data_IF_890353632191
#
_entry.id   IF_890353632191
#
_cell.length_a   1.000
_cell.length_b   1.000
_cell.length_c   1.000
_cell.angle_alpha   90.00
_cell.angle_beta   90.00
_cell.angle_gamma   90.00
#
_symmetry.space_group_name_H-M   'P 1'
#
loop_
_entity.id
_entity.type
_entity.pdbx_description
1 polymer ?
#
# COMPACT_ATOMS: atom_id res chain seq x y z
N UNK A 1 -7.56 -1.00 1.82
CA UNK A 1 -8.17 -1.75 2.62
C UNK A 1 -7.47 -2.46 3.77
N UNK A 2 -7.50 -0.91 4.44
CA UNK A 2 -6.87 -0.81 5.92
C UNK A 2 -8.66 -1.76 6.72
N UNK A 3 -8.12 -1.95 8.13
CA UNK A 3 -9.41 -2.52 9.06
C UNK A 3 -10.59 -1.09 9.08
N UNK A 4 -10.34 -0.19 9.15
CA UNK A 4 -10.44 1.02 9.40
C UNK A 4 -10.47 2.20 8.02
N UNK A 5 -11.25 2.52 7.10
CA UNK A 5 -11.31 3.69 6.68
C UNK A 5 -9.79 4.95 7.14
N UNK A 6 -9.22 5.64 6.76
CA UNK A 6 -8.82 6.71 7.27
C UNK A 6 -9.59 7.97 7.33
N UNK A 7 -9.68 8.54 8.48
CA UNK A 7 -10.36 10.12 8.86
C UNK A 7 -9.93 11.14 7.58
N UNK A 8 -10.29 12.03 7.34
CA UNK A 8 -9.99 13.11 6.16
C UNK A 8 -8.36 13.75 7.66
N UNK A 9 -8.44 14.08 8.49
CA UNK A 9 -7.42 14.66 9.16
C UNK A 9 -6.33 13.59 9.56
N UNK A 10 -6.77 12.46 9.42
CA UNK A 10 -5.52 11.28 9.45
C UNK A 10 -5.08 11.07 8.27
N UNK A 11 -5.22 11.21 6.95
CA UNK A 11 -5.06 11.68 5.76
C UNK A 11 -4.20 12.85 5.47
N UNK A 12 -3.81 13.87 6.12
CA UNK A 12 -4.10 15.18 6.08
C UNK A 12 -2.61 15.15 6.89
N UNK A 13 -2.64 14.54 7.77
CA UNK A 13 -1.68 14.54 9.15
C UNK A 13 -0.22 13.60 8.12
N UNK A 14 -0.76 12.55 7.44
CA UNK A 14 0.17 11.94 7.01
C UNK A 14 0.62 12.68 5.55
N UNK A 15 0.10 13.45 4.71
CA UNK A 15 0.35 14.01 3.57
C UNK A 15 1.43 15.19 4.17
N UNK A 16 1.14 15.71 5.18
CA UNK A 16 1.95 17.04 6.04
C UNK A 16 3.36 16.16 6.52
N UNK A 17 3.32 14.88 7.10
CA UNK A 17 4.49 14.09 7.45
C UNK A 17 5.38 14.05 6.43
N UNK A 18 4.45 13.69 5.21
CA UNK A 18 5.36 13.45 4.22
C UNK A 18 6.17 14.56 3.42
N UNK A 19 5.34 14.82 3.35
CA UNK A 19 5.56 17.12 2.81
C UNK A 19 6.76 16.99 3.37
N UNK A 20 7.52 16.78 4.97
CA UNK A 20 8.57 17.12 5.49
C UNK A 20 9.81 16.75 4.51
N UNK A 21 9.31 15.54 4.45
CA UNK A 21 10.25 14.21 3.83
C UNK A 21 10.79 15.25 2.14
N UNK A 22 9.44 15.14 1.43
CA UNK A 22 9.59 15.94 0.44
C UNK A 22 10.63 17.34 0.07
N UNK A 23 10.52 18.09 1.11
CA UNK A 23 11.17 19.24 1.43
C UNK A 23 12.53 19.00 1.55
N UNK A 24 13.11 17.97 2.05
CA UNK A 24 14.64 17.64 2.67
C UNK A 24 15.32 17.11 1.03
N UNK A 25 14.24 16.74 0.10
CA UNK A 25 14.57 16.53 -0.84
C UNK A 25 14.60 17.55 -2.28
N UNK A 26 14.46 18.78 -1.55
CA UNK A 26 13.85 20.22 -2.72
C UNK A 26 12.65 19.79 -3.35
N UNK A 27 11.38 19.19 -2.92
CA UNK A 27 10.66 18.62 -4.17
C UNK A 27 9.70 20.09 -4.07
N UNK A 28 9.06 20.38 -4.83
CA UNK A 28 8.02 21.85 -4.62
C UNK A 28 7.37 21.62 -6.21
N UNK A 29 6.00 21.92 -5.93
CA UNK A 29 5.16 22.65 -5.08
C UNK A 29 4.78 21.43 -3.90
N UNK A 30 4.84 21.13 -2.85
CA UNK A 30 4.59 20.22 -1.58
C UNK A 30 2.90 20.25 -1.54
N UNK A 31 2.04 19.39 -1.68
CA UNK A 31 1.00 19.57 -1.22
C UNK A 31 0.40 19.13 0.61
N UNK A 32 -0.26 20.14 0.63
CA UNK A 32 -0.15 20.45 2.59
C UNK A 32 -1.63 18.94 2.69
N UNK A 33 -2.26 18.35 2.28
CA UNK A 33 -3.85 18.11 2.27
C UNK A 33 -3.50 17.10 1.47
N UNK A 34 -4.44 15.97 1.89
CA UNK A 34 -4.73 14.85 0.83
C UNK A 34 -5.28 15.29 -0.32
N UNK A 35 -6.57 15.93 -0.27
CA UNK A 35 -7.13 16.77 -1.06
C UNK A 35 -6.42 17.51 -1.95
N UNK A 36 -5.21 18.06 -2.07
CA UNK A 36 -4.22 18.63 -2.59
C UNK A 36 -3.12 17.90 -3.36
N UNK A 37 -2.89 17.06 -2.70
CA UNK A 37 -2.51 15.76 -3.30
C UNK A 37 -3.02 15.17 -4.05
N UNK A 38 -4.66 14.80 -4.19
CA UNK A 38 -4.89 14.67 -5.03
C UNK A 38 -5.43 14.99 -6.30
N UNK A 39 -5.70 16.36 -6.13
CA UNK A 39 -5.78 16.98 -7.25
C UNK A 39 -4.19 17.19 -7.98
N UNK A 40 -3.42 17.87 -7.12
CA UNK A 40 -2.19 17.69 -8.07
C UNK A 40 -1.38 16.86 -8.75
N UNK A 41 -2.09 14.95 -7.99
CA UNK A 41 -1.74 13.72 -9.07
C UNK A 41 -2.57 14.18 -10.19
N UNK A 42 -4.03 14.87 -10.14
CA UNK A 42 -5.11 14.54 -11.43
C UNK A 42 -4.47 15.57 -12.52
N UNK A 43 -4.18 16.69 -12.24
CA UNK A 43 -3.62 17.95 -13.07
C UNK A 43 -2.03 17.72 -13.15
N UNK A 44 -1.65 17.18 -13.11
CA UNK A 44 -0.02 16.69 -13.61
C UNK A 44 0.19 16.27 -14.81
N UNK A 45 0.68 17.19 -15.80
CA UNK A 45 1.04 16.97 -16.77
C UNK A 45 2.02 15.85 -17.23
N UNK A 46 2.99 15.67 -16.19
CA UNK A 46 3.98 14.92 -16.49
C UNK A 46 3.10 13.07 -16.40
N UNK A 47 2.30 13.14 -15.56
CA UNK A 47 1.57 11.80 -15.84
C UNK A 47 0.56 11.90 -17.14
N UNK A 48 1.26 12.02 -18.51
CA UNK A 48 1.02 11.27 -19.75
C UNK A 48 1.00 9.71 -20.17
N UNK A 49 0.23 8.70 -20.23
CA UNK A 49 0.80 7.93 -21.36
C UNK A 49 1.96 7.86 -22.02
N UNK A 50 2.75 6.72 -21.77
CA UNK A 50 3.67 6.30 -22.52
C UNK A 50 4.06 5.03 -23.10
N UNK A 51 4.78 4.40 -24.15
CA UNK A 51 4.83 3.15 -24.21
C UNK A 51 5.43 2.73 -23.70
N UNK A 52 6.65 3.21 -23.00
CA UNK A 52 7.41 2.29 -21.66
C UNK A 52 6.09 2.00 -20.45
N UNK A 53 5.55 2.57 -20.06
CA UNK A 53 4.49 2.74 -19.28
C UNK A 53 3.21 1.61 -19.70
N UNK A 54 3.36 1.32 -20.90
CA UNK A 54 2.16 0.52 -21.48
C UNK A 54 2.84 -0.68 -21.67
N UNK A 55 4.38 -1.02 -21.96
CA UNK A 55 5.11 -2.47 -22.07
C UNK A 55 4.91 -2.59 -20.23
N UNK A 56 5.26 -1.62 -19.40
CA UNK A 56 5.34 -2.34 -18.05
C UNK A 56 3.94 -2.49 -17.28
N UNK A 57 3.11 -2.10 -18.03
CA UNK A 57 1.67 -2.73 -17.35
C UNK A 57 1.26 -4.21 -18.50
N UNK A 58 1.75 -4.28 -19.59
CA UNK A 58 1.53 -5.77 -19.94
C UNK A 58 2.55 -6.81 -19.35
N UNK A 59 3.26 -6.09 -18.68
CA UNK A 59 4.36 -7.23 -17.94
C UNK A 59 3.34 -7.48 -16.51
N UNK A 60 3.22 -6.56 -16.03
CA UNK A 60 2.09 -6.68 -14.96
C UNK A 60 1.18 -6.90 -14.80
N UNK A 61 0.63 -7.12 -15.91
CA UNK A 61 -0.62 -7.84 -16.47
C UNK A 61 -1.11 -9.35 -16.46
N UNK A 62 0.40 -9.89 -17.17
CA UNK A 62 0.84 -11.20 -17.33
C UNK A 62 2.41 -11.48 -17.40
N UNK A 63 2.76 -11.67 -16.16
CA UNK A 63 4.31 -11.55 -16.25
C UNK A 63 4.74 -13.25 -16.11
N UNK A 64 5.45 -13.34 -16.72
CA UNK A 64 6.24 -14.83 -16.94
C UNK A 64 6.59 -15.34 -16.01
N UNK A 65 5.23 -16.09 -14.98
CA UNK A 65 5.56 -16.57 -13.90
C UNK A 65 5.06 -18.03 -13.87
N UNK A 66 5.45 -19.18 -13.64
CA UNK A 66 4.90 -20.20 -13.35
C UNK A 66 2.88 -20.32 -12.98
N UNK A 67 2.32 -21.43 -13.60
CA UNK A 67 0.83 -20.92 -13.48
C UNK A 67 0.15 -20.82 -12.12
N UNK A 68 1.08 -21.62 -11.32
CA UNK A 68 0.60 -21.76 -9.98
C UNK A 68 1.04 -20.81 -9.16
N UNK A 69 1.42 -19.82 -9.41
CA UNK A 69 2.05 -18.55 -8.97
C UNK A 69 0.97 -17.48 -9.83
N UNK A 70 0.75 -17.60 -10.92
CA UNK A 70 -0.13 -16.59 -11.57
C UNK A 70 -1.57 -16.64 -11.00
N UNK A 71 -1.98 -17.99 -10.84
CA UNK A 71 -3.22 -18.42 -9.91
C UNK A 71 -3.43 -17.55 -9.13
N UNK A 72 -2.35 -16.95 -7.99
CA UNK A 72 -2.63 -16.19 -6.76
C UNK A 72 -1.85 -14.82 -6.73
N UNK A 73 -0.88 -14.13 -8.02
CA UNK A 73 -0.90 -13.28 -8.85
C UNK A 73 -2.04 -12.27 -9.24
N UNK A 74 -3.07 -13.25 -9.79
CA UNK A 74 -4.11 -12.20 -10.67
C UNK A 74 -4.90 -11.28 -9.90
N UNK A 75 -5.65 -12.34 -8.64
CA UNK A 75 -6.55 -11.51 -7.84
C UNK A 75 -5.96 -10.25 -7.16
N UNK A 76 -4.46 -10.63 -6.64
CA UNK A 76 -3.67 -9.52 -6.35
C UNK A 76 -3.76 -8.25 -7.05
N UNK A 77 -3.19 -8.29 -8.48
CA UNK A 77 -3.52 -7.67 -9.53
C UNK A 77 -4.64 -6.78 -9.65
N UNK A 78 -5.13 -7.46 -10.04
CA UNK A 78 -7.17 -6.86 -10.14
C UNK A 78 -7.93 -5.99 -8.71
N UNK A 79 -7.02 -6.71 -7.67
CA UNK A 79 -7.30 -5.97 -6.27
C UNK A 79 -6.92 -4.28 -6.01
N UNK A 80 -5.02 -4.36 -6.77
CA UNK A 80 -5.03 -3.26 -6.72
C UNK A 80 -5.76 -2.09 -6.94
N UNK A 81 -6.44 -2.57 -8.70
CA UNK A 81 -6.56 -1.59 -9.79
C UNK A 81 -7.76 -0.54 -8.96
N UNK A 82 -8.60 -1.15 -8.08
CA UNK A 82 -9.78 0.02 -7.26
C UNK A 82 -8.77 0.88 -6.59
N UNK A 83 -8.09 0.21 -6.17
CA UNK A 83 -6.89 1.58 -5.08
C UNK A 83 -6.36 2.40 -5.73
N UNK A 84 -6.10 2.67 -6.94
CA UNK A 84 -5.46 3.82 -7.43
C UNK A 84 -6.72 4.33 -8.17
N UNK A 85 -6.09 6.07 -7.94
CA UNK A 85 -6.78 7.17 -8.48
C UNK A 85 -7.60 7.28 -9.78
N UNK A 86 -8.74 7.43 -9.61
CA UNK A 86 -9.24 7.68 -11.29
C UNK A 86 -8.35 8.20 -12.05
N UNK A 87 -8.01 9.20 -12.00
CA UNK A 87 -7.05 9.87 -12.69
C UNK A 87 -6.04 9.37 -13.09
N UNK A 88 -5.50 8.46 -12.32
CA UNK A 88 -4.07 7.55 -12.84
C UNK A 88 -4.20 6.66 -13.56
N UNK A 89 -5.86 5.37 -12.98
CA UNK A 89 -6.33 4.40 -13.88
C UNK A 89 -6.83 5.32 -15.49
N UNK A 90 -7.39 6.43 -15.20
CA UNK A 90 -7.58 7.08 -16.71
C UNK A 90 -6.33 7.03 -17.99
N UNK A 91 -4.80 7.64 -17.56
CA UNK A 91 -3.96 7.60 -18.06
C UNK A 91 -3.13 6.32 -18.28
N UNK A 92 -3.44 5.21 -17.56
CA UNK A 92 -2.87 4.29 -17.87
C UNK A 92 -4.06 2.81 -18.51
N UNK A 93 -4.86 3.52 -19.15
CA UNK A 93 -5.99 2.64 -19.11
C UNK A 93 -6.38 1.48 -18.72
N UNK A 94 -6.37 1.59 -17.81
CA UNK A 94 -7.09 0.16 -16.73
C UNK A 94 -8.44 0.77 -15.71
N UNK A 95 -8.90 -0.28 -16.03
CA UNK A 95 -10.26 -0.62 -15.31
C UNK A 95 -10.80 -1.33 -14.72
N UNK A 96 -11.16 -1.23 -13.40
CA UNK A 96 -12.04 -2.30 -12.01
C UNK A 96 -12.45 -3.38 -12.97
N UNK A 97 -12.16 -4.44 -12.61
CA UNK A 97 -13.13 -5.27 -13.07
C UNK A 97 -13.90 -5.64 -11.93
N UNK A 98 -15.31 -6.12 -12.53
CA UNK A 98 -16.54 -6.68 -11.16
C UNK A 98 -16.08 -7.22 -10.63
N UNK A 99 -16.55 -6.99 -8.99
CA UNK A 99 -16.08 -7.61 -7.78
C UNK A 99 -14.78 -7.68 -7.70
N UNK A 100 -13.87 -6.82 -8.09
CA UNK A 100 -12.44 -6.64 -7.83
C UNK A 100 -11.55 -6.02 -6.34
N UNK A 101 -13.12 -5.08 -5.87
CA UNK A 101 -13.07 -4.66 -4.77
C UNK A 101 -13.48 -5.50 -3.48
N UNK A 102 -14.03 -6.57 -3.76
CA UNK A 102 -14.40 -7.50 -2.78
C UNK A 102 -13.31 -8.51 -2.41
N UNK A 103 -13.04 -8.85 -3.59
CA UNK A 103 -11.82 -9.77 -3.84
C UNK A 103 -10.55 -9.05 -3.39
N UNK A 104 -10.22 -8.16 -3.57
CA UNK A 104 -9.01 -7.51 -2.93
C UNK A 104 -9.36 -7.44 -1.05
N UNK A 105 -10.72 -6.70 -0.91
CA UNK A 105 -10.72 -7.13 0.80
C UNK A 105 -10.84 -7.93 1.14
N UNK A 106 -11.29 -8.81 0.39
CA UNK A 106 -10.97 -10.55 0.75
C UNK A 106 -9.24 -11.46 0.97
N UNK A 107 -8.64 -11.33 -0.11
CA UNK A 107 -7.54 -11.26 -0.06
C UNK A 107 -6.51 -10.10 0.93
N UNK A 108 -6.38 -9.10 1.15
CA UNK A 108 -6.18 -8.31 2.36
C UNK A 108 -6.38 -8.99 3.27
N UNK A 109 -7.70 -9.04 4.06
CA UNK A 109 -7.81 -9.70 5.30
C UNK A 109 -7.08 -10.96 5.46
N UNK A 110 -6.91 -12.01 4.39
CA UNK A 110 -6.37 -13.42 4.18
C UNK A 110 -4.75 -13.40 4.70
N UNK A 111 -4.33 -12.13 4.03
CA UNK A 111 -2.84 -11.80 4.12
C UNK A 111 -2.97 -10.92 4.77
N UNK A 112 -3.50 -10.01 6.05
CA UNK A 112 -3.61 -9.94 7.26
C UNK A 112 -2.96 -11.03 7.98
N UNK A 113 -4.60 -12.05 8.16
CA UNK A 113 -4.52 -12.88 9.04
C UNK A 113 -3.13 -13.61 8.99
N UNK A 114 -2.84 -14.00 7.82
CA UNK A 114 -1.32 -14.67 7.47
C UNK A 114 -0.10 -13.89 8.57
N UNK A 115 -0.14 -12.74 7.78
CA UNK A 115 0.93 -11.99 8.43
C UNK A 115 1.12 -11.44 9.47
N UNK A 116 -0.16 -11.43 10.06
CA UNK A 116 -0.49 -10.80 11.99
C UNK A 116 -0.19 -12.26 12.62
N UNK A 117 0.20 -12.99 12.29
CA UNK A 117 1.02 -13.83 12.84
C UNK A 117 2.74 -14.31 12.72
N UNK A 118 2.92 -13.18 12.04
CA UNK A 118 4.39 -13.87 11.72
C UNK A 118 5.01 -12.51 12.79
N UNK A 119 6.28 -13.30 13.22
CA UNK A 119 6.91 -13.20 14.27
C UNK A 119 7.91 -11.96 13.93
N UNK A 120 8.09 -11.59 12.28
CA UNK A 120 8.64 -10.23 11.71
C UNK A 120 7.56 -8.84 12.24
N UNK A 121 6.51 -9.07 12.35
CA UNK A 121 5.23 -8.06 13.05
C UNK A 121 5.03 -7.72 13.98
N UNK A 122 5.25 -9.08 15.00
CA UNK A 122 5.48 -9.00 16.32
C UNK A 122 6.97 -7.93 16.53
N UNK A 123 7.70 -8.33 16.09
CA UNK A 123 9.41 -7.69 16.35
C UNK A 123 9.27 -6.33 15.91
N UNK A 124 8.55 -6.23 15.18
CA UNK A 124 8.04 -4.32 14.70
C UNK A 124 7.66 -3.92 15.73
N UNK A 125 6.32 -4.00 16.15
CA UNK A 125 5.33 -3.63 17.58
C UNK A 125 6.43 -3.38 18.84
N UNK A 126 7.06 -4.42 18.74
CA UNK A 126 7.52 -4.61 20.14
C UNK A 126 9.26 -3.13 20.27
N UNK A 127 9.65 -2.84 19.03
CA UNK A 127 10.63 -2.12 18.43
C UNK A 127 9.73 -0.99 18.79
N UNK A 128 8.85 -0.39 18.01
CA UNK A 128 8.04 0.62 18.02
C UNK A 128 7.63 1.33 19.44
N UNK A 129 7.38 -0.07 20.12
CA UNK A 129 6.63 0.31 21.60
C UNK A 129 4.95 0.54 21.50
N UNK A 130 4.70 -0.09 20.31
CA UNK A 130 3.36 -0.36 19.88
C UNK A 130 2.47 -1.14 20.53
N UNK A 131 1.27 -1.40 21.11
CA UNK A 131 0.70 -1.96 22.03
C UNK A 131 0.41 -3.38 21.03
N UNK A 132 0.94 -4.50 21.49
CA UNK A 132 0.76 -5.87 20.68
C UNK A 132 -0.76 -6.23 20.93
N UNK A 133 -1.64 -6.42 20.11
CA UNK A 133 -2.80 -6.99 20.12
C UNK A 133 -2.85 -8.52 20.74
N UNK A 134 -3.44 -8.93 21.53
CA UNK A 134 -3.62 -10.32 22.23
C UNK A 134 -4.14 -11.57 21.34
N UNK A 135 -3.61 -12.89 20.64
CA UNK A 135 -3.40 -13.65 20.12
C UNK A 135 -2.73 -13.10 19.26
N UNK A 136 -1.77 -12.19 19.08
CA UNK A 136 -1.15 -11.71 17.73
C UNK A 136 0.21 -13.43 17.55
N UNK A 137 0.62 -14.02 18.43
CA UNK A 137 1.70 -14.26 18.94
C UNK A 137 1.21 -16.00 18.78
N UNK A 138 1.93 -16.41 17.94
CA UNK A 138 1.47 -18.20 17.62
C UNK A 138 3.08 -18.38 17.73
N UNK A 139 4.24 -17.78 17.49
CA UNK A 139 5.40 -18.24 17.21
C UNK A 139 6.67 -17.25 18.62
N UNK A 140 7.47 -18.08 18.93
CA UNK A 140 7.81 -16.87 20.08
C UNK A 140 9.09 -15.73 19.21
N UNK A 141 9.31 -14.65 19.41
CA UNK A 141 10.12 -13.71 19.42
C UNK A 141 11.19 -14.43 19.47
N UNK A 142 12.28 -13.90 18.18
CA UNK A 142 13.92 -14.23 18.25
C UNK A 142 14.42 -13.76 19.60
N UNK A 143 15.21 -14.98 20.09
CA UNK A 143 16.31 -14.53 21.42
C UNK A 143 16.77 -13.21 20.93
N UNK A 144 16.91 -12.13 22.21
CA UNK A 144 17.06 -11.07 21.94
C UNK A 144 16.23 -9.89 21.46
N UNK A 145 14.98 -10.11 20.86
CA UNK A 145 14.04 -8.81 20.70
C UNK A 145 14.06 -8.07 21.72
N UNK A 146 13.68 -8.81 22.91
CA UNK A 146 12.66 -8.27 23.91
C UNK A 146 14.39 -7.08 24.96
N UNK A 147 15.21 -6.75 24.49
CA UNK A 147 16.16 -6.73 25.56
C UNK A 147 16.47 -4.93 24.72
N UNK A 148 15.86 -4.11 24.07
CA UNK A 148 15.97 -3.08 23.49
C UNK A 148 14.42 -2.28 24.23
N UNK A 149 14.78 -2.14 25.49
CA UNK A 149 14.09 -0.83 26.18
C UNK A 149 15.16 0.54 25.48
N UNK A 150 14.15 1.42 25.08
CA UNK A 150 14.94 2.87 25.26
C UNK A 150 14.77 3.48 26.61
N UNK A 151 16.04 4.04 26.65
CA UNK A 151 16.50 4.83 27.75
C UNK A 151 15.76 6.20 27.29
#
# INVERSE_FOLDING_TARGET
>A
YGPQPLTTAEADQFVAEQAVIGALLDASPLPATAHELSQWVAENPALAGSEAQASALNFLQDPPLPLGVKIGYRPLFNAAVPTMQPAIRSVIGIEPKRGSEQIGRSTVKALRWALGSSPSWHLALVRSGAPVPPGLFRQPLPAGAATSTPQ
#
